data_IF_305092834918
#
_entry.id   IF_305092834918
#
_cell.length_a   1.000
_cell.length_b   1.000
_cell.length_c   1.000
_cell.angle_alpha   90.00
_cell.angle_beta   90.00
_cell.angle_gamma   90.00
#
_symmetry.space_group_name_H-M   'P 1'
#
loop_
_entity.id
_entity.type
_entity.pdbx_description
1 polymer ?
#
# COMPACT_ATOMS: atom_id res chain seq x y z
N UNK A 1 -20.80 -17.87 -41.35
CA UNK A 1 -21.01 -16.48 -40.82
C UNK A 1 -20.68 -17.33 -39.00
N UNK A 2 -19.58 -16.78 -38.73
CA UNK A 2 -18.75 -17.34 -37.36
C UNK A 2 -19.29 -16.97 -36.27
N UNK A 3 -20.27 -18.03 -35.47
CA UNK A 3 -20.65 -17.88 -34.25
C UNK A 3 -20.27 -17.53 -33.12
N UNK A 4 -18.84 -16.57 -32.57
CA UNK A 4 -18.40 -16.78 -31.76
C UNK A 4 -19.07 -16.91 -30.14
N UNK A 5 -18.96 -18.20 -29.27
CA UNK A 5 -19.97 -18.24 -28.34
C UNK A 5 -19.02 -17.70 -27.38
N UNK A 6 -19.77 -17.41 -26.39
CA UNK A 6 -19.16 -16.72 -25.14
C UNK A 6 -17.97 -17.09 -24.04
N UNK A 7 -18.07 -18.35 -24.34
CA UNK A 7 -17.01 -19.37 -23.85
C UNK A 7 -15.47 -18.81 -24.32
N UNK A 8 -15.61 -18.72 -25.42
CA UNK A 8 -14.64 -18.79 -26.75
C UNK A 8 -13.81 -16.86 -26.42
N UNK A 9 -14.89 -16.32 -26.05
CA UNK A 9 -14.50 -14.91 -25.78
C UNK A 9 -13.71 -14.47 -24.16
N UNK A 10 -14.33 -15.49 -23.22
CA UNK A 10 -14.17 -15.55 -21.91
C UNK A 10 -11.87 -16.41 -21.78
N UNK A 11 -12.09 -16.98 -22.68
CA UNK A 11 -10.29 -17.55 -23.25
C UNK A 11 -9.18 -16.60 -24.03
N UNK A 12 -10.52 -15.44 -24.99
CA UNK A 12 -9.30 -14.58 -25.30
C UNK A 12 -9.08 -13.39 -23.94
N UNK A 13 -9.93 -13.16 -23.85
CA UNK A 13 -9.85 -12.60 -22.46
C UNK A 13 -8.87 -12.83 -21.35
N UNK A 14 -8.96 -14.00 -21.24
CA UNK A 14 -8.15 -14.62 -20.37
C UNK A 14 -6.74 -15.14 -20.31
N UNK A 15 -6.47 -15.24 -21.92
CA UNK A 15 -5.55 -15.28 -22.61
C UNK A 15 -4.45 -13.53 -23.06
N UNK A 16 -5.42 -12.74 -22.77
CA UNK A 16 -4.95 -11.05 -23.04
C UNK A 16 -4.24 -10.96 -21.13
N UNK A 17 -4.94 -11.18 -20.12
CA UNK A 17 -4.98 -11.51 -18.64
C UNK A 17 -3.34 -11.84 -19.01
N UNK A 18 -2.99 -13.12 -18.96
CA UNK A 18 -2.19 -13.71 -18.66
C UNK A 18 -0.40 -13.52 -19.53
N UNK A 19 -0.96 -12.90 -20.55
CA UNK A 19 0.02 -12.33 -21.61
C UNK A 19 0.30 -10.81 -20.76
N UNK A 20 -0.57 -10.04 -20.18
CA UNK A 20 -0.32 -8.94 -19.37
C UNK A 20 0.38 -8.98 -18.20
N UNK A 21 -0.34 -10.00 -17.52
CA UNK A 21 0.75 -10.56 -16.29
C UNK A 21 2.25 -10.78 -16.66
N UNK A 22 2.42 -11.81 -17.75
CA UNK A 22 4.05 -11.70 -18.27
C UNK A 22 4.64 -10.86 -18.47
N UNK A 23 3.99 -9.40 -19.09
CA UNK A 23 4.77 -8.28 -19.90
C UNK A 23 4.99 -7.69 -18.44
N UNK A 24 3.58 -7.23 -17.76
CA UNK A 24 4.24 -6.60 -16.25
C UNK A 24 5.03 -7.34 -15.46
N UNK A 25 5.25 -8.82 -15.34
CA UNK A 25 6.08 -9.39 -14.20
C UNK A 25 7.90 -8.82 -15.04
N UNK A 26 7.75 -8.92 -16.35
CA UNK A 26 9.15 -8.62 -17.07
C UNK A 26 9.33 -7.33 -16.98
N UNK A 27 8.32 -6.30 -17.20
CA UNK A 27 8.50 -4.85 -17.04
C UNK A 27 8.72 -4.81 -15.27
N UNK A 28 8.52 -5.22 -14.68
CA UNK A 28 9.00 -5.25 -13.03
C UNK A 28 10.72 -5.35 -12.95
N UNK A 29 10.65 -6.64 -13.89
CA UNK A 29 11.86 -6.73 -13.60
C UNK A 29 13.42 -6.08 -14.20
N UNK A 30 12.98 -5.22 -15.13
CA UNK A 30 13.68 -4.19 -15.95
C UNK A 30 13.60 -2.84 -15.32
N UNK A 31 12.59 -2.60 -14.61
CA UNK A 31 12.49 -1.08 -14.18
C UNK A 31 12.19 -0.61 -12.82
N UNK A 32 11.59 -2.14 -11.95
CA UNK A 32 11.30 -2.28 -10.68
C UNK A 32 12.64 -3.20 -10.07
N UNK A 33 13.45 -3.50 -10.37
CA UNK A 33 14.38 -4.66 -10.01
C UNK A 33 14.66 -4.66 -8.01
N UNK A 34 14.07 -3.95 -8.16
CA UNK A 34 13.96 -3.85 -6.36
C UNK A 34 13.03 -4.54 -5.90
N UNK A 35 11.78 -4.04 -6.21
CA UNK A 35 10.67 -4.83 -6.45
C UNK A 35 10.19 -6.24 -6.78
N UNK A 36 10.91 -6.46 -7.76
CA UNK A 36 11.18 -7.89 -8.32
C UNK A 36 11.71 -8.69 -7.48
N UNK A 37 12.65 -8.41 -6.71
CA UNK A 37 13.54 -8.81 -5.89
C UNK A 37 12.73 -9.60 -4.59
N UNK A 38 11.73 -8.34 -4.03
CA UNK A 38 11.67 -8.50 -2.69
C UNK A 38 10.20 -9.16 -2.72
N UNK A 39 9.55 -9.15 -3.92
CA UNK A 39 8.23 -9.37 -4.40
C UNK A 39 8.09 -10.71 -4.99
N UNK A 40 8.95 -11.09 -5.89
CA UNK A 40 9.18 -12.15 -7.23
C UNK A 40 7.94 -12.27 -7.67
N UNK A 41 8.09 -12.94 -8.84
CA UNK A 41 7.61 -13.20 -10.08
C UNK A 41 5.72 -13.32 -9.77
N UNK A 42 5.68 -14.26 -8.96
CA UNK A 42 3.85 -14.63 -8.70
C UNK A 42 3.43 -13.47 -8.21
N UNK A 43 3.79 -12.57 -7.09
CA UNK A 43 3.27 -11.30 -6.32
C UNK A 43 2.69 -10.40 -7.91
N UNK A 44 4.28 -10.05 -8.46
CA UNK A 44 3.79 -9.19 -9.64
C UNK A 44 2.79 -9.22 -10.38
N UNK A 45 2.62 -11.09 -10.73
CA UNK A 45 1.55 -10.88 -11.53
C UNK A 45 0.16 -10.64 -10.89
N UNK A 46 0.44 -11.48 -9.54
CA UNK A 46 -1.33 -10.70 -8.97
C UNK A 46 -1.20 -9.41 -8.77
N UNK A 47 -0.64 -8.65 -8.56
CA UNK A 47 -0.24 -7.05 -8.94
C UNK A 47 -1.00 -6.90 -10.08
N UNK A 48 -0.18 -7.44 -11.13
CA UNK A 48 -0.74 -7.12 -12.46
C UNK A 48 -2.21 -6.72 -12.91
N UNK A 49 -2.67 -8.39 -12.42
CA UNK A 49 -3.97 -8.57 -12.56
C UNK A 49 -4.48 -7.79 -11.59
N UNK A 50 -4.60 -7.40 -10.54
CA UNK A 50 -5.66 -6.59 -9.79
C UNK A 50 -5.59 -4.92 -10.07
N UNK A 51 -4.08 -4.88 -10.67
CA UNK A 51 -3.95 -3.51 -11.41
C UNK A 51 -4.65 -3.67 -12.46
N UNK A 52 -4.97 -4.65 -13.80
CA UNK A 52 -5.81 -4.26 -15.03
C UNK A 52 -7.15 -4.19 -14.62
N UNK A 53 -7.40 -4.73 -13.21
CA UNK A 53 -9.10 -4.83 -13.08
C UNK A 53 -9.16 -3.41 -12.53
N UNK A 54 -8.55 -3.13 -11.78
CA UNK A 54 -8.75 -1.72 -11.33
C UNK A 54 -8.69 -0.63 -11.97
N UNK A 55 -7.28 -0.27 -12.78
CA UNK A 55 -7.43 0.21 -14.24
C UNK A 55 -9.19 0.25 -14.99
N UNK A 56 -9.03 -0.94 -15.24
CA UNK A 56 -10.79 -0.81 -16.51
C UNK A 56 -11.98 -0.01 -15.44
N UNK A 57 -12.19 -0.36 -13.67
CA UNK A 57 -12.73 0.59 -13.40
C UNK A 57 -12.92 2.04 -13.73
N UNK A 58 -11.56 2.64 -13.59
CA UNK A 58 -11.25 4.09 -14.15
C UNK A 58 -11.56 4.55 -16.01
N UNK A 59 -11.85 3.46 -16.14
CA UNK A 59 -12.29 3.44 -17.71
C UNK A 59 -11.00 3.15 -18.41
N UNK A 60 -9.62 2.79 -17.86
CA UNK A 60 -8.29 2.56 -18.52
C UNK A 60 -8.25 1.34 -19.14
N UNK A 61 -8.61 0.81 -20.52
CA UNK A 61 -8.88 -0.06 -21.33
C UNK A 61 -7.62 -0.43 -21.94
N UNK A 62 -6.28 0.48 -22.55
CA UNK A 62 -5.41 0.37 -22.91
C UNK A 62 -4.00 -0.51 -21.88
N UNK A 63 -3.60 -0.99 -23.07
CA UNK A 63 -2.36 -1.63 -21.95
C UNK A 63 -1.47 -0.99 -21.57
N UNK A 64 -1.14 -0.07 -22.50
CA UNK A 64 -0.50 1.49 -22.24
C UNK A 64 -0.71 1.96 -20.73
N UNK A 65 -2.06 2.01 -20.40
CA UNK A 65 -3.36 2.71 -19.40
C UNK A 65 -2.94 2.26 -17.58
N UNK A 66 -3.23 0.67 -18.38
CA UNK A 66 -2.87 -0.08 -16.94
C UNK A 66 -1.51 -0.20 -17.06
N UNK A 67 -0.51 -0.21 -17.78
CA UNK A 67 1.05 -0.43 -17.07
C UNK A 67 1.61 0.63 -16.36
N UNK A 68 0.94 1.83 -16.99
CA UNK A 68 0.92 3.05 -16.01
C UNK A 68 0.05 2.74 -14.51
N UNK A 69 -0.76 2.61 -14.25
CA UNK A 69 -1.91 2.00 -13.20
C UNK A 69 -0.88 1.15 -12.32
N UNK A 70 -0.42 0.27 -12.95
CA UNK A 70 0.37 -0.93 -11.80
C UNK A 70 1.93 -0.50 -11.75
N UNK A 71 2.79 0.41 -12.37
CA UNK A 71 3.59 1.12 -11.99
C UNK A 71 3.29 1.96 -10.80
N UNK A 72 2.55 2.92 -10.61
CA UNK A 72 1.80 3.28 -9.53
C UNK A 72 1.31 2.50 -7.96
N UNK A 73 0.73 1.51 -8.85
CA UNK A 73 0.77 0.21 -7.51
C UNK A 73 1.99 -0.01 -6.91
N UNK A 74 2.75 -0.32 -8.00
CA UNK A 74 4.39 -0.86 -6.97
C UNK A 74 4.90 0.53 -5.72
N UNK A 75 4.49 1.45 -6.66
CA UNK A 75 5.30 2.81 -5.97
C UNK A 75 4.59 3.55 -4.43
N UNK A 76 3.28 3.31 -4.56
CA UNK A 76 2.42 3.96 -3.69
C UNK A 76 1.05 2.74 -2.93
N UNK A 77 1.44 1.84 -3.25
CA UNK A 77 0.74 0.52 -2.55
C UNK A 77 -0.49 -0.15 -3.49
N UNK A 78 -0.65 -1.13 -3.23
CA UNK A 78 -1.92 -1.49 -4.20
C UNK A 78 -3.38 -0.78 -4.03
N UNK A 79 -3.15 -0.42 -3.03
CA UNK A 79 -4.84 0.27 -2.92
C UNK A 79 -4.80 1.98 -2.71
N UNK A 80 -3.58 2.38 -3.65
CA UNK A 80 -3.82 3.78 -3.80
C UNK A 80 -4.47 4.53 -4.37
N UNK A 81 -5.29 4.01 -4.91
CA UNK A 81 -7.02 4.68 -5.44
C UNK A 81 -7.93 5.16 -4.58
N UNK A 82 -8.05 4.02 -3.38
CA UNK A 82 -8.72 4.56 -2.04
C UNK A 82 -7.96 4.54 -1.28
N UNK A 83 -6.78 4.97 -0.85
CA UNK A 83 -5.87 5.17 0.20
C UNK A 83 -6.30 6.32 0.94
N UNK A 84 -6.90 6.51 2.13
CA UNK A 84 -7.02 7.38 2.94
C UNK A 84 -5.73 8.51 2.85
N UNK A 85 -4.42 7.88 3.12
CA UNK A 85 -2.92 9.21 2.78
C UNK A 85 -3.47 9.89 1.58
N UNK A 86 -3.91 9.12 0.24
CA UNK A 86 -3.82 9.64 -0.40
C UNK A 86 -5.17 10.39 -1.18
N UNK A 87 -5.74 11.28 -0.68
CA UNK A 87 -6.57 11.62 -1.23
C UNK A 87 -6.69 12.89 -2.53
N UNK A 88 -5.63 13.29 -2.82
CA UNK A 88 -5.19 13.44 -4.33
C UNK A 88 -5.28 12.43 -5.58
N UNK A 89 -5.21 11.15 -5.02
CA UNK A 89 -5.19 9.71 -6.07
C UNK A 89 -6.50 9.84 -5.98
N UNK A 90 -7.79 9.39 -5.45
CA UNK A 90 -8.66 9.49 -5.90
C UNK A 90 -9.83 10.78 -6.20
N UNK A 91 -9.38 11.99 -5.71
CA UNK A 91 -9.64 13.26 -6.33
C UNK A 91 -9.38 13.31 -8.22
N UNK A 92 -7.80 12.43 -8.16
CA UNK A 92 -7.33 12.95 -9.41
C UNK A 92 -8.10 11.53 -10.88
N UNK A 93 -8.79 10.63 -9.63
CA UNK A 93 -9.34 9.69 -10.86
C UNK A 93 -10.75 9.65 -10.67
N UNK A 94 -11.57 10.79 -9.89
CA UNK A 94 -12.74 11.34 -9.80
C UNK A 94 -12.80 11.94 -11.05
N UNK A 95 -11.91 13.09 -11.20
CA UNK A 95 -12.08 14.03 -12.12
C UNK A 95 -12.41 13.53 -13.68
N UNK A 96 -13.27 14.44 -14.09
CA UNK A 96 -13.81 14.08 -15.29
C UNK A 96 -13.19 14.41 -16.74
N UNK A 97 -12.27 15.48 -16.34
CA UNK A 97 -10.95 15.89 -17.28
C UNK A 97 -9.75 15.84 -16.86
N UNK A 98 -8.66 15.53 -17.75
CA UNK A 98 -9.32 15.68 -19.41
C UNK A 98 -10.07 14.24 -19.90
N UNK A 99 -11.03 14.29 -20.99
CA UNK A 99 -11.99 14.00 -21.36
C UNK A 99 -11.18 12.08 -21.82
N UNK A 100 -10.03 12.21 -22.07
CA UNK A 100 -9.79 10.80 -22.13
C UNK A 100 -9.22 10.23 -21.37
N UNK A 101 -9.23 8.95 -21.46
CA UNK A 101 -8.78 7.77 -20.87
C UNK A 101 -7.28 7.93 -20.58
N UNK A 102 -6.14 7.93 -21.68
CA UNK A 102 -4.88 8.22 -21.44
C UNK A 102 -4.38 9.25 -20.95
N UNK A 103 -5.27 10.36 -21.30
CA UNK A 103 -4.57 12.05 -20.67
C UNK A 103 -4.86 12.02 -18.91
N UNK A 104 -6.08 10.97 -18.73
CA UNK A 104 -6.29 11.35 -17.63
C UNK A 104 -5.30 9.97 -16.12
N UNK A 105 -4.40 9.12 -16.98
CA UNK A 105 -3.83 8.32 -16.61
C UNK A 105 -2.37 8.91 -16.38
N UNK A 106 -2.42 10.02 -17.86
CA UNK A 106 -0.94 10.70 -17.56
C UNK A 106 -0.93 11.84 -16.75
N UNK A 107 -1.84 12.65 -16.45
CA UNK A 107 -2.34 13.47 -14.99
C UNK A 107 -2.32 12.50 -14.00
N UNK A 108 -2.51 11.49 -13.50
CA UNK A 108 -2.45 10.83 -12.74
C UNK A 108 -1.00 9.96 -12.06
N UNK A 109 -0.39 9.81 -13.18
CA UNK A 109 1.04 9.78 -13.32
C UNK A 109 1.63 11.06 -13.05
N UNK A 110 1.66 12.00 -13.56
CA UNK A 110 2.28 14.09 -13.57
C UNK A 110 1.89 13.97 -11.52
N UNK A 111 0.66 13.61 -11.11
CA UNK A 111 0.59 13.91 -9.98
C UNK A 111 1.31 12.86 -8.96
N UNK A 112 1.61 11.91 -9.35
CA UNK A 112 2.19 10.88 -8.62
C UNK A 112 3.42 11.10 -8.20
N UNK A 113 4.22 11.20 -9.41
CA UNK A 113 5.47 11.42 -9.46
C UNK A 113 5.90 12.97 -8.67
N UNK A 114 5.17 14.09 -8.97
CA UNK A 114 5.27 15.29 -7.97
C UNK A 114 5.22 15.02 -6.46
N UNK A 115 3.85 14.00 -6.20
CA UNK A 115 3.94 13.64 -4.84
C UNK A 115 5.13 13.05 -4.38
N UNK A 116 6.00 12.16 -5.13
CA UNK A 116 6.83 11.03 -4.72
C UNK A 116 8.23 11.84 -4.62
N UNK A 117 8.29 12.66 -5.64
CA UNK A 117 9.42 13.59 -5.07
C UNK A 117 9.67 14.14 -4.18
N UNK A 118 8.33 15.15 -3.86
CA UNK A 118 8.25 15.64 -2.68
C UNK A 118 8.50 14.81 -1.28
N UNK A 119 7.89 13.48 -1.78
CA UNK A 119 7.90 12.78 -0.57
C UNK A 119 9.40 12.18 0.11
N UNK A 120 10.05 12.12 -1.07
CA UNK A 120 11.63 11.96 -1.01
C UNK A 120 12.63 12.90 -0.87
N UNK A 121 12.58 14.01 -1.22
CA UNK A 121 13.29 15.33 -0.90
C UNK A 121 14.44 14.87 -1.97
N UNK A 122 15.43 16.05 -1.85
CA UNK A 122 16.75 16.12 -2.23
C UNK A 122 17.12 14.95 -2.25
N UNK A 123 17.73 14.12 -3.40
CA UNK A 123 18.68 12.75 -3.48
C UNK A 123 18.15 11.73 -2.07
N UNK A 124 16.64 11.84 -1.81
CA UNK A 124 16.00 10.60 -1.48
C UNK A 124 16.47 10.98 0.34
N UNK A 125 16.25 11.81 0.81
CA UNK A 125 16.86 12.21 1.86
C UNK A 125 15.61 11.84 3.09
N UNK A 126 14.84 12.51 2.85
CA UNK A 126 13.55 12.00 3.69
C UNK A 126 13.41 10.68 3.90
N UNK A 127 13.35 10.22 2.61
CA UNK A 127 12.80 8.81 2.68
C UNK A 127 14.07 7.74 3.60
N UNK A 128 15.30 8.24 3.32
CA UNK A 128 16.43 7.63 4.03
C UNK A 128 16.28 7.59 6.08
N UNK A 129 16.08 8.80 6.19
CA UNK A 129 15.60 9.39 7.28
C UNK A 129 14.56 8.63 8.25
N UNK A 130 13.82 8.70 7.19
CA UNK A 130 12.64 7.60 7.98
C UNK A 130 12.83 6.28 7.72
N UNK A 131 13.47 5.63 6.96
CA UNK A 131 13.38 4.46 7.02
C UNK A 131 15.06 4.23 8.26
N UNK A 132 15.73 4.62 8.32
CA UNK A 132 16.39 4.52 9.72
C UNK A 132 15.38 4.95 10.97
N UNK A 133 14.61 5.86 11.34
CA UNK A 133 13.99 6.08 12.28
C UNK A 133 12.33 4.46 12.43
N UNK A 134 12.65 4.36 11.59
CA UNK A 134 11.23 3.00 11.55
C UNK A 134 11.94 1.80 11.91
N UNK A 135 13.14 1.75 11.76
CA UNK A 135 14.34 0.42 11.35
C UNK A 135 15.01 0.45 13.15
N UNK A 136 15.02 1.92 13.86
CA UNK A 136 15.10 2.15 15.30
C UNK A 136 13.90 2.01 16.19
N UNK A 137 12.80 2.16 15.28
CA UNK A 137 11.59 2.10 16.39
C UNK A 137 10.34 0.84 16.26
N UNK A 138 10.85 0.10 15.00
CA UNK A 138 10.14 -1.29 15.32
C UNK A 138 10.60 -1.75 16.62
N UNK A 139 11.74 -1.95 16.26
CA UNK A 139 12.31 -2.91 17.91
C UNK A 139 11.83 -2.39 19.06
N UNK A 140 12.19 -0.95 19.08
CA UNK A 140 11.48 -0.52 20.58
C UNK A 140 10.39 -0.45 20.39
N UNK A 141 9.45 -0.35 19.93
CA UNK A 141 7.84 -0.77 20.30
C UNK A 141 7.57 -1.93 20.66
N UNK A 142 8.81 -2.92 20.41
CA UNK A 142 8.03 -4.28 20.93
C UNK A 142 8.48 -4.40 22.21
N UNK A 143 9.50 -3.70 22.88
CA UNK A 143 10.30 -3.03 23.95
C UNK A 143 9.95 -2.44 24.95
N UNK A 144 8.63 -0.96 24.37
CA UNK A 144 8.34 -0.43 25.39
C UNK A 144 7.10 0.05 24.41
N UNK A 145 6.08 -0.70 24.43
CA UNK A 145 4.50 -0.31 23.59
C UNK A 145 4.32 0.70 24.43
N UNK A 146 3.30 1.84 23.53
CA UNK A 146 2.10 2.73 24.07
C UNK A 146 1.20 2.02 24.87
N UNK A 147 1.17 3.16 25.82
CA UNK A 147 0.26 2.93 27.03
C UNK A 147 -0.95 3.67 26.59
N UNK A 148 -2.08 3.30 25.70
CA UNK A 148 -3.00 3.68 25.83
C UNK A 148 -4.24 2.84 26.28
N UNK A 149 -5.36 3.05 26.54
CA UNK A 149 -6.13 2.82 27.61
C UNK A 149 -6.78 1.72 26.98
N UNK A 150 -7.14 0.58 27.76
CA UNK A 150 -7.67 -0.29 27.05
C UNK A 150 -9.50 0.34 26.64
N UNK A 151 -9.57 -0.10 25.28
CA UNK A 151 -11.14 0.78 25.07
C UNK A 151 -11.01 1.90 24.42
N UNK A 152 -9.77 2.66 24.67
CA UNK A 152 -9.39 4.04 24.19
C UNK A 152 -9.92 4.34 22.69
N UNK A 153 -11.13 5.09 22.44
CA UNK A 153 -11.68 5.48 21.38
C UNK A 153 -10.30 6.21 20.32
N UNK A 154 -10.63 6.15 19.05
CA UNK A 154 -9.93 6.46 17.88
C UNK A 154 -9.48 7.96 18.40
N UNK A 155 -10.14 8.97 18.79
CA UNK A 155 -9.07 10.27 19.05
C UNK A 155 -8.19 10.07 20.30
N UNK A 156 -8.36 9.29 21.26
CA UNK A 156 -7.27 8.98 22.31
C UNK A 156 -5.69 8.66 21.77
N UNK A 157 -6.35 7.37 21.07
CA UNK A 157 -5.48 6.88 20.12
C UNK A 157 -4.53 7.86 19.29
N UNK A 158 -5.31 8.03 18.43
CA UNK A 158 -4.68 9.29 17.27
C UNK A 158 -3.88 10.31 18.13
N UNK A 159 -4.51 10.81 19.28
CA UNK A 159 -3.56 11.87 20.37
C UNK A 159 -2.17 10.90 20.45
N UNK A 160 -2.13 9.89 20.74
CA UNK A 160 -0.83 9.31 20.56
C UNK A 160 -0.12 9.03 19.81
N UNK A 161 -0.80 8.26 18.26
CA UNK A 161 0.07 8.05 17.41
C UNK A 161 0.65 8.65 16.57
N UNK A 162 -0.23 10.02 15.98
CA UNK A 162 0.27 10.47 15.31
C UNK A 162 1.45 11.73 15.42
N UNK A 163 1.72 12.49 16.56
CA UNK A 163 3.31 12.64 16.75
C UNK A 163 4.08 11.88 16.60
N UNK A 164 3.62 10.20 17.16
CA UNK A 164 4.58 9.31 16.78
C UNK A 164 5.34 9.22 15.39
N UNK A 165 3.99 8.94 14.49
CA UNK A 165 4.03 9.13 13.40
C UNK A 165 4.76 10.17 12.52
N UNK A 166 4.76 10.80 12.82
CA UNK A 166 5.17 12.45 12.54
C UNK A 166 7.04 12.48 13.15
N UNK A 167 7.11 12.04 14.30
CA UNK A 167 8.05 11.52 14.42
C UNK A 167 9.28 10.71 13.54
N UNK A 168 8.17 9.83 13.27
CA UNK A 168 9.32 9.12 11.78
C UNK A 168 9.37 9.52 10.23
N UNK A 169 8.17 9.75 10.27
CA UNK A 169 8.03 10.80 8.45
C UNK A 169 7.53 11.59 8.56
N UNK A 170 8.29 12.59 9.20
CA UNK A 170 7.22 14.13 9.24
C UNK A 170 7.16 14.48 7.65
N UNK A 171 7.51 14.37 6.71
CA UNK A 171 7.00 14.80 5.53
C UNK A 171 6.40 14.06 5.07
N UNK A 172 5.96 13.22 5.34
CA UNK A 172 4.32 12.19 4.62
C UNK A 172 3.40 12.76 5.35
N UNK A 173 3.44 12.97 6.68
CA UNK A 173 2.44 13.77 7.60
C UNK A 173 1.85 14.97 7.08
N UNK A 174 2.89 15.88 6.75
CA UNK A 174 3.05 17.07 6.32
C UNK A 174 2.04 16.89 4.93
N UNK A 175 2.33 16.39 3.71
CA UNK A 175 2.12 16.00 2.73
C UNK A 175 0.80 15.18 2.47
N UNK A 176 -0.03 14.57 3.40
CA UNK A 176 -0.91 14.16 3.41
C UNK A 176 -1.88 14.85 4.32
N UNK A 177 -1.38 15.72 5.22
CA UNK A 177 -2.12 16.61 5.98
C UNK A 177 -3.10 15.82 7.83
N UNK A 178 -3.62 16.41 8.08
CA UNK A 178 -3.99 16.00 9.56
C UNK A 178 -5.32 15.45 9.70
N UNK A 179 -6.18 15.93 8.52
CA UNK A 179 -7.10 14.91 8.59
C UNK A 179 -7.19 13.50 7.89
N UNK A 180 -6.44 13.26 6.60
CA UNK A 180 -6.15 11.86 6.72
C UNK A 180 -5.49 11.22 7.09
N UNK A 181 -4.74 11.80 7.98
CA UNK A 181 -3.93 11.17 9.41
C UNK A 181 -4.39 10.61 10.27
N UNK A 182 -5.40 11.14 11.18
CA UNK A 182 -6.42 11.05 11.55
C UNK A 182 -7.11 9.90 11.06
N UNK A 183 -8.15 9.50 9.82
CA UNK A 183 -8.27 9.21 8.98
C UNK A 183 -8.03 7.58 9.44
N UNK A 184 -6.49 7.68 8.63
CA UNK A 184 -5.69 6.61 8.77
C UNK A 184 -5.15 5.89 10.04
N UNK A 185 -5.17 6.82 11.48
CA UNK A 185 -5.55 5.79 12.25
C UNK A 185 -6.50 5.38 13.68
N UNK A 186 -7.99 6.05 12.48
CA UNK A 186 -9.56 5.78 13.04
C UNK A 186 -9.10 4.22 12.17
N UNK A 187 -9.01 3.70 10.98
CA UNK A 187 -9.05 2.75 10.11
C UNK A 187 -7.83 1.81 11.10
N UNK A 188 -6.90 1.63 11.49
CA UNK A 188 -6.05 1.24 11.84
C UNK A 188 -5.88 0.44 12.95
N UNK A 189 -6.73 1.50 13.99
CA UNK A 189 -7.42 1.09 15.19
C UNK A 189 -8.59 -0.22 14.72
N UNK A 190 -9.67 0.09 13.91
CA UNK A 190 -10.29 -0.68 13.23
C UNK A 190 -9.96 -1.87 13.13
N UNK A 191 -8.72 -1.95 12.14
CA UNK A 191 -8.45 -3.37 11.59
C UNK A 191 -7.53 -3.67 12.11
N UNK A 192 -7.22 -3.23 13.02
CA UNK A 192 -6.52 -4.15 14.19
C UNK A 192 -7.85 -5.05 15.69
N UNK A 193 -8.81 -4.22 15.55
CA UNK A 193 -9.78 -4.78 16.20
C UNK A 193 -10.56 -5.98 15.16
N UNK A 194 -10.16 -5.94 14.20
CA UNK A 194 -10.93 -6.89 13.42
C UNK A 194 -10.27 -8.42 13.08
N UNK A 195 -8.51 -7.99 13.39
CA UNK A 195 -7.98 -8.57 13.71
C UNK A 195 -7.52 -9.65 14.85
N UNK A 196 -8.14 -8.89 15.48
CA UNK A 196 -8.67 -9.41 16.87
C UNK A 196 -7.36 -8.75 18.12
N UNK A 197 -6.85 -7.91 17.60
CA UNK A 197 -5.30 -7.23 18.00
C UNK A 197 -6.26 -6.42 19.22
N UNK A 198 -6.33 -6.44 20.75
CA UNK A 198 -6.62 -6.20 21.79
C UNK A 198 -5.75 -4.74 22.49
N UNK A 199 -4.20 -5.31 22.24
CA UNK A 199 -3.36 -4.73 22.94
C UNK A 199 -2.80 -3.40 21.94
N UNK A 200 -2.61 -2.26 23.11
CA UNK A 200 -2.34 -0.43 22.24
C UNK A 200 -0.52 -1.01 21.18
N UNK A 201 -0.41 -2.07 21.61
CA UNK A 201 1.31 -2.81 20.69
C UNK A 201 0.42 -3.23 19.64
N UNK A 202 -0.38 -3.94 19.11
CA UNK A 202 -0.86 -4.30 18.16
C UNK A 202 -1.71 -3.36 17.19
N UNK A 203 -2.35 -2.67 17.96
CA UNK A 203 -2.80 -1.09 17.66
C UNK A 203 -1.92 -0.62 16.94
N UNK A 204 -0.67 -0.01 17.41
CA UNK A 204 0.01 0.95 16.95
C UNK A 204 1.26 0.27 15.72
N UNK A 205 1.43 -1.02 16.00
CA UNK A 205 2.25 -1.55 15.16
C UNK A 205 1.32 -1.95 13.55
N UNK A 206 -0.18 -2.31 13.69
CA UNK A 206 -1.35 -2.08 12.34
C UNK A 206 -1.14 -0.73 11.81
N UNK A 207 -1.00 0.11 13.27
CA UNK A 207 -1.08 1.65 12.06
C UNK A 207 0.52 2.17 11.79
N UNK A 208 1.59 1.41 11.86
CA UNK A 208 2.69 2.17 11.46
C UNK A 208 2.78 1.21 10.09
N UNK A 209 2.64 -0.03 10.06
CA UNK A 209 2.23 -1.06 8.87
C UNK A 209 1.37 -0.07 7.89
N UNK A 210 0.00 0.52 7.93
CA UNK A 210 -0.66 1.05 7.53
C UNK A 210 -0.40 2.55 6.87
N UNK A 211 0.27 3.20 7.84
CA UNK A 211 1.13 4.06 7.71
C UNK A 211 2.47 4.01 6.14
N UNK A 212 3.08 3.10 6.40
CA UNK A 212 4.34 2.41 5.36
C UNK A 212 3.79 2.16 4.07
N UNK A 213 2.41 1.61 4.30
CA UNK A 213 2.60 0.36 2.87
C UNK A 213 1.10 0.71 2.71
N UNK A 214 0.28 1.65 3.32
CA UNK A 214 -0.92 1.81 2.91
C UNK A 214 -1.99 1.25 3.64
N UNK A 215 -3.47 2.29 3.89
CA UNK A 215 -4.50 1.56 4.75
C UNK A 215 -4.95 0.28 4.49
N UNK A 216 -5.36 -0.17 2.80
CA UNK A 216 -5.30 -1.21 2.77
C UNK A 216 -4.29 -2.37 3.07
N UNK A 217 -3.69 -2.45 3.39
CA UNK A 217 -1.88 -3.09 3.15
C UNK A 217 -2.75 -4.85 3.85
N UNK A 218 -3.50 -5.21 4.63
CA UNK A 218 -4.04 -6.13 4.91
C UNK A 218 -4.63 -7.16 3.99
N UNK A 219 -4.97 -6.13 3.03
CA UNK A 219 -5.55 -7.00 1.57
C UNK A 219 -4.65 -6.81 0.68
N UNK A 220 -3.54 -6.31 0.48
CA UNK A 220 -2.41 -6.19 -0.48
C UNK A 220 -1.73 -6.99 -0.73
N UNK A 221 -1.58 -7.70 -1.80
CA UNK A 221 -0.70 -8.59 -2.63
C UNK A 221 1.14 -8.35 -2.34
N UNK A 222 1.22 -7.11 -2.36
CA UNK A 222 2.59 -6.63 -1.58
C UNK A 222 2.99 -7.07 -0.79
N UNK A 223 1.91 -6.88 0.29
CA UNK A 223 2.27 -6.85 1.91
C UNK A 223 1.38 -8.60 2.32
N UNK A 224 1.66 -9.52 1.48
CA UNK A 224 0.58 -10.47 1.77
C UNK A 224 1.24 -11.68 2.98
N UNK A 225 2.40 -11.15 3.14
CA UNK A 225 3.03 -11.95 4.61
C UNK A 225 2.12 -11.43 5.87
N UNK A 226 1.79 -9.90 5.89
CA UNK A 226 1.50 -9.50 7.06
C UNK A 226 -0.09 -9.80 6.92
N UNK A 227 -1.09 -10.23 5.97
CA UNK A 227 -2.15 -10.71 5.86
C UNK A 227 -1.86 -12.48 6.47
N UNK A 228 -1.30 -13.03 6.27
CA UNK A 228 -1.13 -14.22 6.37
C UNK A 228 -0.87 -14.25 8.28
N UNK A 229 -0.17 -13.72 8.75
CA UNK A 229 0.54 -13.43 9.69
C UNK A 229 -1.00 -12.97 10.80
N UNK A 230 -1.87 -12.21 10.36
CA UNK A 230 -2.98 -11.02 10.80
C UNK A 230 -4.18 -12.47 11.33
N UNK A 231 -4.34 -13.00 9.74
CA UNK A 231 -5.33 -13.94 9.70
C UNK A 231 -5.15 -15.25 10.39
N UNK A 232 -3.73 -15.62 11.29
CA UNK A 232 -4.11 -17.20 11.38
C UNK A 232 -4.12 -16.86 13.31
N UNK A 233 -5.87 -17.28 13.21
CA UNK A 233 -6.63 -17.12 14.72
C UNK A 233 -6.02 -18.45 15.19
N UNK A 234 -5.73 -19.17 14.45
CA UNK A 234 -4.85 -20.34 15.67
C UNK A 234 -3.47 -19.94 16.35
N UNK A 235 -3.00 -18.73 16.58
CA UNK A 235 -1.98 -18.48 17.54
C UNK A 235 -2.31 -17.52 18.27
N UNK A 236 -1.91 -17.13 19.21
CA UNK A 236 -1.92 -16.23 20.36
C UNK A 236 -1.69 -14.39 19.90
N UNK A 237 -2.20 -13.68 19.95
CA UNK A 237 -1.99 -12.16 19.85
C UNK A 237 -0.63 -12.24 20.13
N UNK A 238 0.14 -12.18 20.93
CA UNK A 238 1.11 -11.93 21.02
C UNK A 238 2.43 -12.82 20.25
N UNK A 239 2.18 -14.19 20.07
CA UNK A 239 2.72 -14.64 18.98
C UNK A 239 2.72 -14.12 17.45
N UNK A 240 1.27 -13.66 16.77
CA UNK A 240 0.99 -12.99 15.78
C UNK A 240 1.86 -11.70 15.67
N UNK A 241 1.78 -11.11 17.05
CA UNK A 241 2.90 -9.67 16.77
C UNK A 241 4.30 -9.55 17.05
N UNK A 242 4.69 -10.88 17.51
CA UNK A 242 6.50 -11.01 17.56
C UNK A 242 6.55 -11.39 16.13
N UNK A 243 6.09 -12.47 15.22
CA UNK A 243 6.21 -12.53 14.29
C UNK A 243 5.77 -11.63 13.18
N UNK A 244 4.98 -10.98 12.99
CA UNK A 244 4.90 -9.27 12.31
C UNK A 244 5.79 -8.96 12.59
N UNK A 245 6.74 -8.19 13.34
CA UNK A 245 7.76 -7.54 13.85
C UNK A 245 9.09 -8.02 12.95
N UNK A 246 9.20 -9.84 13.09
CA UNK A 246 10.22 -10.16 12.91
C UNK A 246 10.30 -10.07 11.35
N UNK A 247 8.76 -10.08 10.69
CA UNK A 247 8.69 -10.26 9.44
C UNK A 247 8.69 -9.08 8.69
N UNK A 248 7.88 -7.61 9.21
CA UNK A 248 8.33 -6.89 9.39
C UNK A 248 9.68 -5.74 8.92
N UNK A 249 10.69 -6.11 9.57
CA UNK A 249 12.19 -5.63 9.75
C UNK A 249 13.10 -5.58 8.11
N UNK A 250 13.05 -6.84 7.83
CA UNK A 250 13.74 -6.52 6.43
C UNK A 250 13.17 -6.98 5.51
N UNK A 251 11.55 -7.07 5.31
CA UNK A 251 10.73 -6.62 4.65
C UNK A 251 10.53 -4.97 4.46
N UNK A 252 10.61 -3.88 5.59
CA UNK A 252 10.51 -2.51 5.35
C UNK A 252 12.20 -1.53 4.86
N UNK A 253 13.16 -2.62 5.33
CA UNK A 253 14.08 -2.81 5.06
C UNK A 253 14.62 -2.61 3.49
N UNK A 254 14.04 -3.28 2.87
CA UNK A 254 14.25 -3.39 1.19
C UNK A 254 13.45 -2.45 0.87
N UNK A 255 12.28 -2.46 1.37
CA UNK A 255 11.23 -1.61 0.70
C UNK A 255 11.26 -0.24 0.57
N UNK A 256 11.75 0.45 1.86
CA UNK A 256 11.85 2.08 2.15
C UNK A 256 13.65 2.71 1.40
N UNK A 257 13.86 1.92 0.66
CA UNK A 257 15.56 2.42 -0.16
C UNK A 257 15.19 2.82 -1.26
#
# INVERSE_FOLDING_TARGET
MLLVRREQMAVFDQVSVDAFEDDMAAHARRFFPRHHRVLGEPTLREVARLGAARAARHGFTRKRDACLYFNLMLSLGSGFDVDVQLPWAAAALSDPEPRTPSARADRLVARAMDHLQRLRGPGGAYVARARARVLDALPALQRDPPRVSAGADAAAFAAFALPWLRALHPRKVDLAGEQPMRALLAHALATAGAHGLTTAHGAALVALLAFLLGSGFTEDPQAAWATAILADRSRSEAHRLAHLHEAALPFLDAWMT
#
